data_IF_123567868720
#
_entry.id   IF_123567868720
#
_cell.length_a   1.000
_cell.length_b   1.000
_cell.length_c   1.000
_cell.angle_alpha   90.00
_cell.angle_beta   90.00
_cell.angle_gamma   90.00
#
_symmetry.space_group_name_H-M   'P 1'
#
loop_
_entity.id
_entity.type
_entity.pdbx_description
1 polymer ?
#
# COMPACT_ATOMS: atom_id res chain seq x y z
N UNK A 1 7.71 -11.65 17.37
CA UNK A 1 8.39 -10.09 16.97
C UNK A 1 8.42 -9.05 17.13
N UNK A 2 9.56 -8.37 18.15
CA UNK A 2 9.16 -7.11 18.67
C UNK A 2 8.96 -5.97 17.67
N UNK A 3 8.38 -5.08 18.19
CA UNK A 3 8.09 -4.01 17.12
C UNK A 3 9.89 -3.17 16.20
N UNK A 4 10.36 -3.05 17.25
CA UNK A 4 11.81 -2.76 16.14
C UNK A 4 12.72 -3.70 15.34
N UNK A 5 12.36 -4.96 15.44
CA UNK A 5 12.69 -6.02 14.47
C UNK A 5 11.17 -6.02 13.54
N UNK A 6 10.43 -5.54 13.44
CA UNK A 6 9.22 -5.64 12.26
C UNK A 6 9.94 -4.01 11.65
N UNK A 7 10.16 -3.33 12.68
CA UNK A 7 10.37 -1.52 11.63
C UNK A 7 11.66 -1.97 10.76
N UNK A 8 12.70 -2.43 11.20
CA UNK A 8 13.68 -3.09 10.37
C UNK A 8 13.28 -3.88 9.74
N UNK A 9 12.50 -5.10 9.79
CA UNK A 9 12.25 -5.69 8.36
C UNK A 9 11.31 -5.25 7.42
N UNK A 10 10.86 -4.45 7.86
CA UNK A 10 9.84 -3.99 7.30
C UNK A 10 10.00 -2.57 5.86
N UNK A 11 11.29 -2.04 6.47
CA UNK A 11 11.68 -0.66 6.57
C UNK A 11 10.51 0.38 6.80
N UNK A 12 9.39 0.51 7.69
CA UNK A 12 8.52 1.43 8.36
C UNK A 12 9.22 1.95 9.68
N UNK A 13 8.75 2.84 9.95
CA UNK A 13 8.88 3.26 11.33
C UNK A 13 8.58 2.68 12.39
N UNK A 14 8.72 2.15 14.09
CA UNK A 14 7.66 1.85 14.70
C UNK A 14 6.79 2.65 15.43
N UNK A 15 6.59 3.94 14.62
CA UNK A 15 5.60 4.66 15.06
C UNK A 15 4.61 5.00 13.92
N UNK A 16 5.45 4.24 12.54
CA UNK A 16 4.18 4.43 12.12
C UNK A 16 3.31 3.00 12.42
N UNK A 17 3.95 1.66 12.55
CA UNK A 17 3.48 0.58 12.92
C UNK A 17 2.75 0.81 13.92
N UNK A 18 2.51 1.63 14.93
CA UNK A 18 1.91 2.09 16.49
C UNK A 18 0.21 3.04 15.75
N UNK A 19 0.68 4.11 14.50
CA UNK A 19 0.00 4.44 13.91
C UNK A 19 -1.53 3.49 13.20
N UNK A 20 -0.93 2.75 12.35
CA UNK A 20 -1.35 1.50 11.79
C UNK A 20 -2.63 0.86 12.44
N UNK A 21 -1.91 0.47 13.57
CA UNK A 21 -2.37 -0.73 15.00
C UNK A 21 -3.59 0.27 15.36
N UNK A 22 -3.40 1.48 15.96
CA UNK A 22 -4.07 2.80 16.46
C UNK A 22 -5.81 3.07 15.84
N UNK A 23 -5.22 3.05 14.12
CA UNK A 23 -6.53 3.39 13.81
C UNK A 23 -7.14 2.24 12.59
N UNK A 24 -6.88 0.96 12.89
CA UNK A 24 -7.24 -0.50 12.81
C UNK A 24 -6.94 -0.49 11.63
N UNK A 25 -5.72 -0.08 10.65
CA UNK A 25 -5.25 -1.08 9.94
C UNK A 25 -4.53 -2.05 9.72
N UNK A 26 -4.27 -2.26 11.55
CA UNK A 26 -3.43 -3.92 11.71
C UNK A 26 -4.52 -4.28 12.66
N UNK A 27 -4.61 -5.02 13.23
CA UNK A 27 -5.15 -5.63 14.39
C UNK A 27 -4.26 -5.86 15.68
N UNK A 28 -5.26 -5.37 16.37
CA UNK A 28 -4.30 -5.27 17.95
C UNK A 28 -3.53 -6.47 17.81
N UNK A 29 -2.33 -5.98 18.19
CA UNK A 29 -1.06 -7.24 18.28
C UNK A 29 -0.91 -7.61 19.82
N UNK A 30 -0.86 -8.55 20.13
CA UNK A 30 -0.90 -9.28 21.50
C UNK A 30 0.58 -8.55 22.09
N UNK A 31 0.48 -8.74 23.09
CA UNK A 31 1.69 -7.97 24.22
C UNK A 31 2.13 -9.32 25.01
N UNK A 32 3.65 -9.39 25.21
CA UNK A 32 4.33 -9.94 26.37
C UNK A 32 3.88 -9.29 27.74
N UNK A 33 4.15 -10.50 28.83
CA UNK A 33 3.85 -10.12 30.28
C UNK A 33 4.73 -8.39 30.54
N UNK A 34 5.74 -8.47 29.79
CA UNK A 34 6.59 -7.10 30.13
C UNK A 34 5.60 -5.94 29.38
N UNK A 35 4.60 -5.78 28.51
CA UNK A 35 3.85 -5.19 28.25
C UNK A 35 4.66 -4.77 26.31
N UNK A 36 5.67 -5.36 26.24
CA UNK A 36 6.25 -5.20 24.76
C UNK A 36 5.39 -5.77 23.62
N UNK A 37 4.96 -5.48 22.77
CA UNK A 37 4.05 -5.81 21.34
C UNK A 37 5.01 -6.75 20.91
N UNK A 38 4.10 -8.47 20.57
CA UNK A 38 4.43 -9.62 19.81
C UNK A 38 4.05 -9.89 19.02
N UNK A 39 4.74 -9.80 17.99
CA UNK A 39 4.19 -9.73 16.21
C UNK A 39 4.12 -11.34 15.72
N UNK A 40 2.84 -11.84 15.50
CA UNK A 40 2.94 -12.85 15.57
C UNK A 40 3.09 -13.46 13.56
N UNK A 41 3.29 -14.32 13.31
CA UNK A 41 3.33 -14.29 11.88
C UNK A 41 1.61 -13.96 10.91
N UNK A 42 0.92 -13.98 11.60
CA UNK A 42 -0.80 -13.39 11.14
C UNK A 42 -0.61 -11.81 11.43
N UNK A 43 0.05 -11.56 12.25
CA UNK A 43 0.37 -9.54 12.35
C UNK A 43 1.11 -9.32 10.96
N UNK A 44 2.37 -10.19 11.08
CA UNK A 44 2.77 -9.99 9.61
C UNK A 44 2.68 -9.98 8.35
N UNK A 45 1.72 -10.89 8.38
CA UNK A 45 0.30 -11.02 7.17
C UNK A 45 -0.20 -9.49 7.29
N UNK A 46 -0.74 -9.22 7.98
CA UNK A 46 -1.58 -7.81 7.64
C UNK A 46 -0.63 -6.79 7.96
N UNK A 47 0.52 -6.83 8.17
CA UNK A 47 1.83 -5.57 8.44
C UNK A 47 1.86 -5.39 6.41
N UNK A 48 2.01 -6.65 5.98
CA UNK A 48 2.50 -6.44 4.37
C UNK A 48 1.33 -6.19 3.98
N UNK A 49 0.14 -6.66 4.29
CA UNK A 49 -1.35 -6.78 3.28
C UNK A 49 -1.41 -5.08 3.62
N UNK A 50 -1.32 -4.10 4.28
CA UNK A 50 -1.63 -2.63 4.90
C UNK A 50 -0.29 -1.91 3.89
N UNK A 51 0.79 -2.44 4.16
CA UNK A 51 1.98 -1.96 2.92
C UNK A 51 1.80 -1.81 1.80
N UNK A 52 1.71 -2.71 0.87
CA UNK A 52 1.50 -3.07 -0.32
C UNK A 52 -0.30 -2.27 -0.55
N UNK A 53 -1.18 -2.66 0.02
CA UNK A 53 -2.63 -1.75 -0.14
C UNK A 53 -1.88 -0.33 -0.29
N UNK A 54 -1.44 0.39 0.86
CA UNK A 54 -1.36 1.74 1.04
C UNK A 54 -0.52 2.32 0.00
N UNK A 55 0.74 1.48 -0.38
CA UNK A 55 1.68 1.92 -1.50
C UNK A 55 1.06 1.97 -3.05
N UNK A 56 0.44 1.24 -2.94
CA UNK A 56 -0.84 0.95 -4.53
C UNK A 56 -1.78 2.29 -3.97
N UNK A 57 -1.70 3.02 -3.05
CA UNK A 57 -3.07 4.12 -3.20
C UNK A 57 -4.38 4.03 -3.30
N UNK A 58 -4.56 2.68 -2.30
CA UNK A 58 -6.18 2.52 -1.54
C UNK A 58 -6.27 3.05 -0.16
N UNK A 59 -7.28 3.63 0.00
CA UNK A 59 -7.79 5.04 1.05
C UNK A 59 -7.41 3.83 2.18
N UNK A 60 -7.00 4.78 3.79
CA UNK A 60 -7.27 4.17 4.87
C UNK A 60 -8.58 4.04 5.53
N UNK A 61 -9.86 4.71 4.64
CA UNK A 61 -11.25 4.54 5.33
C UNK A 61 -11.51 3.12 4.62
N UNK A 62 -11.12 2.49 3.36
CA UNK A 62 -11.36 1.18 2.45
C UNK A 62 -10.57 -0.02 3.75
N UNK A 63 -9.36 0.31 3.96
CA UNK A 63 -8.63 -1.22 4.17
C UNK A 63 -9.14 -1.10 5.86
N UNK A 64 -9.74 0.00 6.75
CA UNK A 64 -10.37 0.14 7.67
C UNK A 64 -11.61 -0.85 8.46
N UNK A 65 -12.29 -0.23 7.26
CA UNK A 65 -13.53 -1.02 7.23
C UNK A 65 -13.54 -2.50 6.98
N UNK A 66 -12.61 -3.00 5.46
CA UNK A 66 -12.27 -4.27 5.61
C UNK A 66 -11.67 -5.06 6.51
N UNK A 67 -10.89 -4.26 7.59
CA UNK A 67 -10.14 -5.59 8.35
C UNK A 67 -11.77 -5.27 9.83
N UNK A 68 -12.12 -4.09 10.07
CA UNK A 68 -13.74 -4.00 10.64
C UNK A 68 -14.63 -5.46 10.63
N UNK A 69 -14.45 -5.42 9.07
CA UNK A 69 -15.34 -6.41 8.63
C UNK A 69 -14.92 -8.07 8.57
N UNK A 70 -13.44 -8.08 8.29
CA UNK A 70 -12.74 -9.21 9.02
C UNK A 70 -12.88 -10.15 10.32
N UNK A 71 -12.72 -8.34 11.11
CA UNK A 71 -12.97 -9.02 12.94
C UNK A 71 -13.96 -9.45 13.34
N UNK A 72 -15.09 -9.37 12.06
CA UNK A 72 -16.51 -9.40 12.41
C UNK A 72 -17.30 -10.90 12.13
N UNK A 73 -16.21 -11.71 11.67
CA UNK A 73 -16.39 -13.15 11.32
C UNK A 73 -17.18 -13.35 9.64
N UNK A 74 -16.91 -14.87 9.82
CA UNK A 74 -17.55 -15.07 8.43
C UNK A 74 -19.19 -15.03 8.02
N UNK A 75 -19.69 -14.38 8.62
CA UNK A 75 -21.14 -13.83 8.03
C UNK A 75 -21.07 -12.58 7.42
N UNK A 76 -19.71 -11.87 7.21
CA UNK A 76 -19.39 -10.61 6.59
C UNK A 76 -18.17 -10.99 5.13
N UNK A 77 -18.37 -11.94 4.92
CA UNK A 77 -17.51 -12.75 3.71
C UNK A 77 -17.67 -12.16 2.36
N UNK A 78 -19.29 -11.52 1.82
CA UNK A 78 -19.62 -11.19 0.91
C UNK A 78 -19.43 -9.76 1.00
N UNK A 79 -19.48 -8.92 1.99
CA UNK A 79 -19.01 -7.40 2.17
C UNK A 79 -17.70 -7.32 1.79
N UNK A 80 -17.00 -8.31 2.77
CA UNK A 80 -15.34 -7.85 2.27
C UNK A 80 -14.85 -8.44 0.79
N UNK A 81 -15.20 -9.22 -0.19
CA UNK A 81 -15.27 -9.65 -1.39
C UNK A 81 -15.53 -8.14 -2.13
N UNK A 82 -16.94 -7.67 -1.99
CA UNK A 82 -17.60 -6.47 -2.47
C UNK A 82 -16.58 -5.23 -2.26
N UNK A 83 -15.84 -5.30 -1.30
CA UNK A 83 -14.99 -4.10 -0.55
C UNK A 83 -14.29 -4.27 -1.92
N UNK A 84 -13.38 -5.35 -1.72
CA UNK A 84 -12.09 -5.54 -2.53
C UNK A 84 -12.00 -5.79 -4.01
N UNK A 85 -13.05 -5.92 -4.23
CA UNK A 85 -13.46 -5.61 -5.77
C UNK A 85 -13.59 -4.09 -6.28
N UNK A 86 -14.24 -3.46 -5.36
CA UNK A 86 -14.62 -2.11 -5.82
C UNK A 86 -12.73 -1.50 -5.89
N UNK A 87 -12.58 -1.74 -5.04
CA UNK A 87 -10.81 -1.07 -4.35
C UNK A 87 -9.81 -1.75 -6.10
N UNK A 88 -10.53 -3.16 -6.18
CA UNK A 88 -10.03 -3.35 -7.33
C UNK A 88 -9.66 -3.16 -8.52
N UNK A 89 -11.71 -2.46 -8.74
CA UNK A 89 -11.49 -2.11 -9.77
C UNK A 89 -10.95 -0.31 -9.97
N UNK A 90 -11.12 0.24 -9.27
CA UNK A 90 -10.58 1.66 -8.57
C UNK A 90 -8.92 1.58 -8.87
N UNK A 91 -8.33 0.40 -8.61
CA UNK A 91 -6.88 0.44 -8.70
C UNK A 91 -6.73 0.48 -10.00
N UNK A 92 -7.57 -0.77 -10.92
CA UNK A 92 -7.17 -1.06 -12.46
C UNK A 92 -7.18 0.26 -13.02
N UNK A 93 -8.09 0.87 -13.15
CA UNK A 93 -8.18 2.63 -13.52
C UNK A 93 -7.26 3.75 -13.12
N UNK A 94 -6.29 3.42 -12.15
CA UNK A 94 -5.19 4.10 -11.93
C UNK A 94 -4.37 3.59 -12.63
N UNK A 95 -4.13 2.41 -12.95
CA UNK A 95 -2.92 1.91 -13.43
C UNK A 95 -2.91 2.22 -15.14
N UNK A 96 -4.46 2.44 -15.67
CA UNK A 96 -4.47 2.45 -16.70
C UNK A 96 -4.04 4.01 -17.23
N UNK A 97 -4.93 4.99 -16.88
CA UNK A 97 -4.18 5.95 -15.99
C UNK A 97 -2.61 6.64 -16.05
N UNK A 98 -1.74 5.76 -15.40
CA UNK A 98 -0.37 5.93 -14.92
C UNK A 98 0.32 5.37 -16.16
N UNK A 99 0.05 4.14 -17.12
CA UNK A 99 0.61 3.71 -18.39
C UNK A 99 0.28 4.82 -19.41
N UNK A 100 -0.97 4.99 -19.58
CA UNK A 100 -0.67 6.77 -20.74
C UNK A 100 -0.25 7.20 -20.00
N UNK A 101 0.15 7.72 -19.10
CA UNK A 101 1.14 9.08 -18.67
C UNK A 101 2.59 8.51 -18.49
N UNK A 102 2.93 7.51 -18.54
CA UNK A 102 4.20 6.43 -18.89
C UNK A 102 4.68 6.55 -20.94
N UNK A 103 3.72 6.06 -21.07
CA UNK A 103 3.51 6.31 -22.91
C UNK A 103 3.73 7.84 -23.45
N UNK A 104 3.04 8.53 -23.12
CA UNK A 104 3.29 10.14 -23.17
C UNK A 104 4.77 10.78 -22.67
N UNK A 105 4.96 10.30 -21.99
CA UNK A 105 6.87 10.44 -21.05
C UNK A 105 7.56 10.21 -22.39
N UNK A 106 7.35 8.76 -22.69
CA UNK A 106 8.31 7.91 -23.37
C UNK A 106 8.24 8.66 -25.08
N UNK A 107 6.99 9.11 -25.71
CA UNK A 107 6.79 9.50 -26.98
C UNK A 107 7.93 11.15 -26.73
N UNK A 108 7.42 11.95 -26.14
CA UNK A 108 8.69 12.91 -25.61
C UNK A 108 10.09 12.75 -25.75
N UNK A 109 10.71 12.00 -24.46
CA UNK A 109 11.94 11.34 -24.65
C UNK A 109 12.64 11.33 -26.03
N UNK A 110 11.68 10.45 -26.79
CA UNK A 110 12.14 9.63 -27.73
C UNK A 110 12.03 11.17 -28.98
N UNK A 111 11.27 12.16 -28.84
CA UNK A 111 11.37 13.02 -30.14
C UNK A 111 12.41 13.88 -29.00
N UNK A 112 13.20 14.30 -28.06
CA UNK A 112 14.33 14.96 -27.75
C UNK A 112 15.46 14.06 -28.34
N UNK A 113 15.50 12.62 -27.85
CA UNK A 113 16.70 12.30 -28.33
C UNK A 113 16.24 12.51 -30.40
N UNK A 114 15.79 12.16 -31.19
CA UNK A 114 15.94 12.72 -32.48
C UNK A 114 16.29 14.08 -32.50
N UNK A 115 15.51 14.97 -31.94
CA UNK A 115 16.28 16.26 -31.70
C UNK A 115 17.53 16.63 -31.68
N UNK A 116 18.61 15.62 -30.79
CA UNK A 116 19.88 15.55 -30.22
C UNK A 116 20.89 14.76 -30.76
N UNK A 117 20.70 13.77 -31.93
CA UNK A 117 20.82 13.27 -32.57
C UNK A 117 21.23 13.85 -34.16
N UNK A 118 20.11 14.71 -34.24
CA UNK A 118 20.13 15.49 -35.75
C UNK A 118 21.32 17.21 -35.49
N UNK A 119 21.29 17.08 -33.96
CA UNK A 119 22.24 17.84 -34.45
C UNK A 119 22.19 19.82 -34.86
N UNK A 120 20.48 20.34 -34.54
CA UNK A 120 20.46 21.20 -34.49
C UNK A 120 21.34 22.00 -32.98
N UNK A 121 22.05 22.59 -32.65
CA UNK A 121 22.82 23.63 -31.19
C UNK A 121 21.21 24.02 -30.59
N UNK A 122 20.54 23.36 -29.73
CA UNK A 122 19.67 24.20 -28.72
C UNK A 122 20.34 24.99 -28.20
N UNK A 123 20.45 26.31 -29.04
CA UNK A 123 20.64 27.60 -28.69
C UNK A 123 19.24 28.31 -28.14
N UNK A 124 19.67 29.00 -26.97
CA UNK A 124 18.06 29.72 -26.35
C UNK A 124 17.18 29.19 -25.67
#
# INVERSE_FOLDING_TARGET
MNIKQVSEEKGISADTLRYYERIGLIPPVNRTNGGIRDYTEEDLRWVDFTLCMRSAGLSIESLTEYIRLYSAGDETILARRDLLMEESEQLAKKIAEMQACQERLQKKIARYNQDLVKGDPILV
#
